data_IF_781709850963
#
_entry.id   IF_781709850963
#
_cell.length_a   1.000
_cell.length_b   1.000
_cell.length_c   1.000
_cell.angle_alpha   90.00
_cell.angle_beta   90.00
_cell.angle_gamma   90.00
#
_symmetry.space_group_name_H-M   'P 1'
#
loop_
_entity.id
_entity.type
_entity.pdbx_description
1 polymer ?
#
# COMPACT_ATOMS: atom_id res chain seq x y z
N UNK A 1 -14.65 -7.40 -24.58
CA UNK A 1 -13.16 -7.54 -23.59
C UNK A 1 -13.48 -8.35 -22.46
N UNK A 2 -13.18 -9.30 -22.54
CA UNK A 2 -13.22 -10.18 -21.28
C UNK A 2 -12.92 -9.55 -19.99
N UNK A 3 -13.41 -9.97 -18.86
CA UNK A 3 -13.46 -9.76 -17.67
C UNK A 3 -12.39 -10.84 -17.10
N UNK A 4 -10.85 -9.70 -17.56
CA UNK A 4 -9.83 -10.14 -16.63
C UNK A 4 -10.35 -10.30 -15.15
N UNK A 5 -10.34 -11.74 -14.91
CA UNK A 5 -10.34 -11.87 -13.34
C UNK A 5 -8.53 -11.73 -12.99
N UNK A 6 -8.64 -10.87 -12.44
CA UNK A 6 -7.18 -10.13 -11.72
C UNK A 6 -6.88 -10.20 -10.70
N UNK A 7 -6.45 -10.84 -9.69
CA UNK A 7 -6.25 -11.05 -8.24
C UNK A 7 -5.32 -9.94 -7.89
N UNK A 8 -6.32 -9.20 -7.27
CA UNK A 8 -5.35 -8.22 -6.04
C UNK A 8 -4.26 -8.36 -5.39
N UNK A 9 -3.05 -7.64 -5.43
CA UNK A 9 -1.96 -7.92 -4.31
C UNK A 9 -2.37 -7.35 -3.37
N UNK A 10 -2.23 -8.40 -2.14
CA UNK A 10 -2.41 -8.32 -1.03
C UNK A 10 -1.63 -8.82 0.29
N UNK A 11 -1.14 -7.79 1.52
CA UNK A 11 -0.50 -8.28 2.34
C UNK A 11 -1.30 -8.03 3.91
N UNK A 12 -1.63 -9.11 5.00
CA UNK A 12 -2.56 -8.95 5.47
C UNK A 12 -1.29 -9.35 7.08
N UNK A 13 -1.71 -8.37 7.52
CA UNK A 13 -0.69 -9.14 9.22
C UNK A 13 -1.45 -8.47 9.71
N UNK A 14 -2.60 -9.30 10.22
CA UNK A 14 -3.58 -9.88 11.51
C UNK A 14 -2.81 -9.91 12.67
N UNK A 15 -2.92 -9.81 13.65
CA UNK A 15 -2.41 -10.60 15.08
C UNK A 15 -3.75 -10.26 16.14
N UNK A 16 -3.35 -11.30 17.07
CA UNK A 16 -4.06 -11.78 18.29
C UNK A 16 -4.61 -10.34 19.10
N UNK A 17 -3.97 -9.52 18.98
CA UNK A 17 -4.29 -8.10 19.59
C UNK A 17 -5.16 -7.07 19.23
N UNK A 18 -5.77 -7.54 17.53
CA UNK A 18 -6.68 -7.11 17.14
C UNK A 18 -6.22 -5.62 16.87
N UNK A 19 -5.16 -5.18 16.52
CA UNK A 19 -4.06 -4.18 16.62
C UNK A 19 -3.45 -4.71 14.74
N UNK A 20 -3.61 -5.24 14.13
CA UNK A 20 -3.14 -5.59 12.85
C UNK A 20 -3.19 -4.93 12.15
N UNK A 21 -2.91 -4.97 9.96
CA UNK A 21 -3.17 -3.83 9.41
C UNK A 21 -3.13 -4.73 8.10
N UNK A 22 -3.92 -4.32 6.75
CA UNK A 22 -3.57 -4.89 5.52
C UNK A 22 -3.26 -3.67 4.57
N UNK A 23 -2.56 -4.37 3.51
CA UNK A 23 -2.32 -2.97 2.27
C UNK A 23 -2.95 -3.95 1.20
N UNK A 24 -3.43 -3.50 0.51
CA UNK A 24 -4.21 -4.14 -1.08
C UNK A 24 -4.02 -3.17 -2.26
N UNK A 25 -3.52 -3.59 -3.18
CA UNK A 25 -3.02 -3.45 -4.35
C UNK A 25 -3.83 -3.57 -5.29
N UNK A 26 -4.57 -2.81 -6.09
CA UNK A 26 -6.13 -3.16 -7.40
C UNK A 26 -5.60 -2.52 -8.36
N UNK A 27 -5.62 -3.12 -9.74
CA UNK A 27 -5.64 -2.64 -10.96
C UNK A 27 -7.16 -1.88 -10.90
N UNK A 28 -6.61 -0.48 -11.23
CA UNK A 28 -8.23 0.62 -12.05
C UNK A 28 -8.73 -0.11 -12.95
N UNK A 29 -10.37 0.38 -12.47
CA UNK A 29 -11.14 -0.53 -13.55
C UNK A 29 -10.76 0.20 -15.16
N UNK A 30 -10.03 1.22 -15.34
CA UNK A 30 -9.80 1.98 -16.53
C UNK A 30 -8.45 0.98 -17.09
N UNK A 31 -7.72 0.10 -16.16
CA UNK A 31 -6.26 0.25 -16.20
C UNK A 31 -4.99 1.13 -16.61
N UNK A 32 -5.83 2.61 -15.79
CA UNK A 32 -4.63 3.77 -16.18
C UNK A 32 -3.74 3.71 -14.95
N UNK A 33 -4.32 2.80 -13.24
CA UNK A 33 -3.07 3.13 -12.30
C UNK A 33 -3.50 2.42 -11.41
N UNK A 34 -2.78 1.91 -10.72
CA UNK A 34 -3.18 0.91 -9.35
C UNK A 34 -3.80 1.84 -8.09
N UNK A 35 -4.39 1.14 -7.40
CA UNK A 35 -5.18 1.96 -5.88
C UNK A 35 -4.58 1.00 -5.11
N UNK A 36 -3.62 1.79 -4.12
CA UNK A 36 -3.20 1.16 -2.63
C UNK A 36 -4.36 1.44 -1.55
N UNK A 37 -5.17 0.47 -1.31
CA UNK A 37 -5.90 0.70 0.11
C UNK A 37 -5.76 0.02 1.15
N UNK A 38 -5.08 0.77 2.37
CA UNK A 38 -5.07 0.07 3.59
C UNK A 38 -5.86 0.47 4.52
N UNK A 39 -5.75 -0.83 5.67
CA UNK A 39 -6.89 -1.00 6.14
C UNK A 39 -6.34 -0.97 7.92
N UNK A 40 -7.14 -0.90 9.25
CA UNK A 40 -6.62 -1.08 10.70
C UNK A 40 -7.34 -2.86 10.11
N UNK A 41 -6.86 -3.74 11.26
CA UNK A 41 -7.15 -4.53 11.77
C UNK A 41 -8.57 -3.97 12.94
N UNK A 42 -9.64 -5.13 13.47
CA UNK A 42 -10.54 -4.43 14.58
C UNK A 42 -11.37 -5.42 14.95
N UNK A 43 -10.89 -6.28 14.54
CA UNK A 43 -11.72 -7.71 15.01
C UNK A 43 -10.62 -8.97 14.69
N UNK A 44 -10.74 -10.07 15.85
CA UNK A 44 -10.45 -11.25 15.54
C UNK A 44 -10.51 -11.76 13.76
N UNK A 45 -9.89 -12.58 13.47
CA UNK A 45 -9.82 -13.00 12.32
C UNK A 45 -11.12 -14.32 11.85
N UNK A 46 -11.52 -14.47 12.90
CA UNK A 46 -12.76 -15.53 12.66
C UNK A 46 -13.83 -14.81 12.63
N UNK A 47 -13.87 -13.27 12.78
CA UNK A 47 -14.82 -12.00 12.34
C UNK A 47 -14.98 -12.33 11.20
N UNK A 48 -16.45 -12.84 10.61
CA UNK A 48 -16.87 -11.94 8.77
C UNK A 48 -16.40 -10.55 8.50
N UNK A 49 -15.74 -9.99 9.43
CA UNK A 49 -14.70 -8.01 9.15
C UNK A 49 -13.84 -8.14 9.99
N UNK A 50 -12.64 -8.65 9.57
CA UNK A 50 -11.86 -8.67 10.76
C UNK A 50 -10.76 -7.47 10.83
N UNK A 51 -11.18 -6.24 9.46
CA UNK A 51 -10.57 -5.20 9.21
C UNK A 51 -11.58 -4.26 8.79
N UNK A 52 -11.21 -3.31 9.66
CA UNK A 52 -12.39 -1.21 9.27
C UNK A 52 -11.88 -0.69 7.69
N UNK A 53 -12.71 -1.84 6.60
CA UNK A 53 -12.63 -1.09 5.60
C UNK A 53 -13.29 -0.17 5.25
N UNK A 54 -14.40 0.32 5.70
CA UNK A 54 -15.01 1.04 5.90
C UNK A 54 -14.26 2.50 5.95
N UNK A 55 -13.50 2.77 7.42
CA UNK A 55 -12.24 3.83 7.12
C UNK A 55 -10.85 3.52 6.59
N UNK A 56 -11.03 2.39 6.18
CA UNK A 56 -9.48 2.50 4.70
C UNK A 56 -9.49 3.43 3.95
N UNK A 57 -8.03 4.31 3.76
CA UNK A 57 -7.28 5.05 3.13
C UNK A 57 -7.09 4.20 2.17
N UNK A 58 -7.18 5.43 0.87
CA UNK A 58 -7.13 4.69 -0.84
C UNK A 58 -6.25 6.18 -1.26
N UNK A 59 -5.19 5.41 -1.97
CA UNK A 59 -4.23 6.19 -2.70
C UNK A 59 -4.21 6.14 -4.36
N UNK A 60 -4.20 6.47 -5.41
CA UNK A 60 -3.87 6.34 -6.71
C UNK A 60 -2.92 6.61 -6.72
N UNK A 61 -2.51 5.20 -6.83
CA UNK A 61 -0.76 5.69 -8.00
C UNK A 61 -0.51 5.36 -9.40
N UNK A 62 -0.11 6.52 -9.48
CA UNK A 62 0.53 6.62 -10.97
C UNK A 62 1.98 5.78 -11.47
N UNK A 63 2.13 5.79 -12.40
CA UNK A 63 3.32 5.02 -13.73
C UNK A 63 4.54 5.50 -12.92
N UNK A 64 4.55 6.78 -12.32
CA UNK A 64 5.71 7.32 -11.52
C UNK A 64 5.89 7.30 -10.11
N UNK A 65 4.76 6.76 -9.48
CA UNK A 65 4.64 6.32 -8.23
C UNK A 65 5.26 4.43 -8.13
N UNK A 66 4.61 3.92 -9.21
CA UNK A 66 5.13 2.81 -9.28
C UNK A 66 6.90 2.82 -9.70
N UNK A 67 7.45 3.61 -10.77
CA UNK A 67 8.28 3.61 -10.64
C UNK A 67 9.01 3.61 -9.61
N UNK A 68 9.08 4.65 -9.09
CA UNK A 68 9.52 5.20 -7.56
C UNK A 68 9.65 4.39 -6.86
N UNK A 69 8.78 3.54 -6.10
CA UNK A 69 8.19 2.52 -5.63
C UNK A 69 9.47 1.06 -6.10
N UNK A 70 9.35 0.73 -7.16
CA UNK A 70 10.47 -0.37 -7.74
C UNK A 70 11.86 0.32 -8.06
N UNK A 71 12.12 1.06 -7.77
CA UNK A 71 13.16 2.01 -7.61
C UNK A 71 14.32 1.58 -6.31
N UNK A 72 12.90 1.98 -5.54
CA UNK A 72 13.09 2.02 -4.20
C UNK A 72 13.60 0.59 -3.37
N UNK A 73 12.29 -0.36 -4.06
CA UNK A 73 12.40 -1.56 -3.15
C UNK A 73 13.79 -2.70 -4.18
N UNK A 74 14.57 -1.78 -4.64
CA UNK A 74 15.55 -2.66 -5.40
C UNK A 74 16.90 -2.32 -4.61
N UNK A 75 17.17 -1.04 -3.85
CA UNK A 75 17.71 -1.31 -2.35
C UNK A 75 18.22 -1.86 -1.99
N UNK A 76 19.15 -2.34 -1.43
CA UNK A 76 19.31 -3.45 -0.21
C UNK A 76 19.08 -2.84 1.09
N UNK A 77 19.71 -1.59 1.52
CA UNK A 77 19.54 -1.36 2.50
C UNK A 77 19.49 0.49 2.69
N UNK A 78 18.07 1.11 1.86
CA UNK A 78 18.29 2.25 1.60
C UNK A 78 17.98 2.59 3.29
N UNK A 79 19.01 4.05 2.72
CA UNK A 79 19.13 5.20 4.31
C UNK A 79 17.97 6.01 4.33
N UNK A 80 17.14 6.38 3.26
CA UNK A 80 16.19 7.58 3.80
C UNK A 80 14.96 6.86 3.16
N UNK A 81 13.82 6.96 3.98
CA UNK A 81 12.65 6.54 3.62
C UNK A 81 11.95 7.24 2.19
N UNK A 82 10.98 6.35 1.02
CA UNK A 82 10.68 6.95 0.59
C UNK A 82 8.70 7.30 0.62
N UNK A 83 8.99 8.67 0.27
CA UNK A 83 8.16 9.17 0.53
C UNK A 83 7.28 9.75 -0.95
N UNK A 84 6.07 9.50 -0.82
CA UNK A 84 5.11 9.85 -2.02
C UNK A 84 3.41 11.11 -1.11
N UNK A 85 3.20 12.02 -1.59
CA UNK A 85 2.87 13.27 -1.52
C UNK A 85 1.32 13.28 -2.76
N UNK A 86 0.11 12.87 -2.23
CA UNK A 86 -0.95 13.48 -2.82
C UNK A 86 -1.91 14.01 -2.08
N UNK A 87 -2.19 15.48 -3.08
CA UNK A 87 -3.09 16.43 -2.64
C UNK A 87 -4.58 15.77 -3.23
N UNK A 88 -5.32 15.48 -1.96
CA UNK A 88 -7.45 15.55 -2.45
C UNK A 88 -7.30 16.84 -2.90
N UNK A 89 -8.81 16.53 -4.24
CA UNK A 89 -9.50 17.56 -4.53
C UNK A 89 -10.65 18.28 -3.48
N UNK A 90 -10.23 19.11 -3.16
CA UNK A 90 -10.90 19.73 -1.80
C UNK A 90 -10.47 19.56 -0.94
N UNK A 91 -8.97 19.69 -0.61
CA UNK A 91 -7.90 20.06 0.42
C UNK A 91 -7.83 18.59 1.36
N UNK A 92 -6.73 18.76 2.19
CA UNK A 92 -5.95 17.62 2.93
C UNK A 92 -5.05 16.91 1.84
N UNK A 93 -4.42 15.95 2.55
CA UNK A 93 -3.40 15.32 2.07
C UNK A 93 -2.98 14.01 2.46
N UNK A 94 -2.66 12.82 1.38
CA UNK A 94 -2.48 11.26 1.48
C UNK A 94 -1.03 11.65 1.71
N UNK A 95 -0.22 10.57 2.48
CA UNK A 95 1.40 9.95 2.22
C UNK A 95 1.16 8.96 2.40
N UNK A 96 2.20 8.55 1.53
CA UNK A 96 2.50 6.94 1.83
C UNK A 96 4.35 7.14 1.89
N UNK A 97 4.71 6.76 2.89
CA UNK A 97 6.37 6.32 3.66
C UNK A 97 6.72 5.19 3.31
N UNK A 98 7.32 4.75 2.59
CA UNK A 98 8.25 2.86 2.86
C UNK A 98 9.34 3.69 3.03
N UNK A 99 9.57 2.52 4.29
CA UNK A 99 10.76 3.13 5.26
C UNK A 99 11.54 1.01 5.59
N UNK A 100 12.90 1.16 5.02
CA UNK A 100 13.59 -0.23 5.26
C UNK A 100 14.07 0.25 6.92
N UNK A 101 13.83 -1.16 7.84
CA UNK A 101 14.25 -1.28 8.91
C UNK A 101 15.05 -2.58 8.89
N UNK A 102 15.39 -2.89 10.24
CA UNK A 102 15.63 -4.32 10.83
C UNK A 102 14.44 -4.61 11.95
N UNK A 103 13.54 -5.64 12.25
CA UNK A 103 13.16 -5.79 12.87
C UNK A 103 13.41 -7.70 13.54
N UNK A 104 13.92 -7.45 15.13
CA UNK A 104 14.64 -8.62 15.70
C UNK A 104 15.50 -9.12 14.78
N UNK A 105 16.44 -8.64 14.05
CA UNK A 105 17.55 -9.33 13.60
C UNK A 105 17.38 -8.94 11.98
N UNK A 106 15.88 -9.34 11.60
CA UNK A 106 15.86 -9.72 10.38
C UNK A 106 15.53 -8.03 9.63
N UNK A 107 15.76 -8.47 8.27
CA UNK A 107 15.29 -7.09 6.93
C UNK A 107 14.19 -6.84 6.79
N UNK A 108 13.12 -5.92 6.99
CA UNK A 108 11.62 -5.29 6.79
C UNK A 108 11.65 -4.10 6.14
N UNK A 109 10.37 -3.66 6.08
CA UNK A 109 10.06 -2.60 5.43
C UNK A 109 9.02 -2.06 6.19
N UNK A 110 8.62 -0.91 6.15
CA UNK A 110 7.26 -0.46 6.91
C UNK A 110 6.69 0.51 5.93
N UNK A 111 4.98 -0.18 5.24
CA UNK A 111 4.31 0.57 4.62
C UNK A 111 3.79 1.48 5.62
N UNK A 112 3.75 3.09 5.20
CA UNK A 112 2.89 3.61 6.16
C UNK A 112 2.20 4.70 5.18
N UNK A 113 0.27 4.86 5.52
CA UNK A 113 -0.24 5.42 4.91
C UNK A 113 -0.90 6.19 5.33
N UNK A 114 -1.07 7.50 5.36
CA UNK A 114 -2.00 8.73 6.53
C UNK A 114 -2.53 9.58 5.62
N UNK A 115 -3.56 9.69 6.11
CA UNK A 115 -4.36 11.05 5.41
C UNK A 115 -4.85 12.03 6.44
N UNK A 116 -4.11 13.04 5.78
CA UNK A 116 -4.82 14.48 7.22
C UNK A 116 -5.85 14.63 6.23
N UNK A 117 -6.98 15.30 6.91
CA UNK A 117 -8.01 15.35 6.51
C UNK A 117 -7.64 17.45 7.05
N UNK A 118 -8.60 17.86 6.44
CA UNK A 118 -8.22 19.68 6.64
C UNK A 118 -8.27 19.88 7.95
N UNK A 119 -7.77 21.48 8.16
CA UNK A 119 -6.92 21.33 9.46
C UNK A 119 -8.36 20.77 10.45
N UNK A 120 -7.80 21.08 11.60
CA UNK A 120 -8.07 20.44 13.07
C UNK A 120 -8.55 18.68 13.19
N UNK A 121 -8.82 17.82 11.96
CA UNK A 121 -9.01 16.31 12.05
C UNK A 121 -7.89 15.58 12.77
N UNK A 122 -8.11 14.83 12.91
CA UNK A 122 -7.02 13.49 13.71
C UNK A 122 -6.61 13.07 12.39
N UNK A 123 -5.58 12.66 12.04
CA UNK A 123 -4.63 12.19 10.96
C UNK A 123 -5.38 10.56 10.56
N UNK A 124 -5.84 9.71 9.76
CA UNK A 124 -5.90 8.60 10.00
C UNK A 124 -4.49 7.94 9.53
N UNK A 125 -3.91 7.35 10.40
CA UNK A 125 -2.67 6.29 9.90
C UNK A 125 -2.77 4.46 9.56
N UNK A 126 -2.40 3.92 8.58
CA UNK A 126 -2.33 2.87 8.94
C UNK A 126 -0.70 2.24 8.41
N UNK A 127 -0.02 1.56 9.08
CA UNK A 127 1.60 0.82 9.08
C UNK A 127 1.10 -0.23 8.76
N UNK A 128 1.82 -1.10 7.73
CA UNK A 128 2.07 -2.64 7.42
C UNK A 128 3.24 -3.04 7.31
N UNK A 129 3.74 -3.75 8.27
CA UNK A 129 5.18 -4.34 8.01
C UNK A 129 5.19 -5.19 6.94
N UNK A 130 6.40 -5.07 5.90
CA UNK A 130 6.76 -5.62 4.70
C UNK A 130 7.42 -6.49 4.64
N UNK A 131 7.78 -8.15 4.42
CA UNK A 131 8.70 -8.84 4.48
C UNK A 131 9.64 -8.23 3.48
N UNK A 132 10.45 -9.16 3.08
CA UNK A 132 11.60 -9.39 1.90
C UNK A 132 11.09 -10.37 0.58
N UNK A 133 10.19 -11.13 1.13
CA UNK A 133 9.28 -12.11 -0.09
C UNK A 133 8.15 -11.55 -0.13
N UNK A 134 7.46 -10.39 0.67
CA UNK A 134 6.35 -9.68 -0.11
C UNK A 134 6.77 -8.56 -0.73
N UNK A 135 8.22 -7.70 -0.29
CA UNK A 135 8.66 -7.01 -1.46
C UNK A 135 9.16 -8.00 -2.85
N UNK A 136 9.21 -8.96 -2.85
CA UNK A 136 9.45 -9.31 -4.43
C UNK A 136 7.90 -9.81 -4.98
N UNK A 137 7.23 -10.00 -3.93
CA UNK A 137 5.83 -10.18 -4.95
C UNK A 137 5.06 -8.35 -5.11
N UNK A 138 5.57 -7.53 -4.27
CA UNK A 138 5.15 -6.39 -4.97
C UNK A 138 6.04 -5.57 -5.99
N UNK A 139 7.61 -5.97 -6.11
CA UNK A 139 8.24 -5.49 -7.20
C UNK A 139 7.78 -6.66 -8.34
N UNK A 140 7.41 -7.70 -8.48
CA UNK A 140 6.69 -8.39 -9.50
C UNK A 140 4.99 -7.73 -9.68
N UNK A 141 4.52 -7.42 -9.16
CA UNK A 141 3.15 -7.11 -9.20
C UNK A 141 3.40 -5.63 -9.59
N UNK A 142 4.29 -4.65 -9.65
CA UNK A 142 4.23 -3.36 -9.66
C UNK A 142 4.55 -3.56 -11.45
N UNK A 143 5.72 -4.38 -11.92
CA UNK A 143 6.07 -4.78 -12.78
C UNK A 143 5.06 -4.55 -14.60
N UNK A 144 4.19 -5.41 -13.90
CA UNK A 144 2.97 -6.26 -14.55
C UNK A 144 1.92 -5.11 -14.52
N UNK A 145 1.42 -4.22 -13.70
CA UNK A 145 0.78 -3.18 -13.56
C UNK A 145 1.18 -2.32 -14.08
N UNK A 146 2.92 -1.64 -14.39
CA UNK A 146 3.20 -0.79 -15.49
C UNK A 146 3.07 -1.15 -16.37
N UNK A 147 3.44 -2.76 -16.92
CA UNK A 147 3.02 -2.36 -18.44
C UNK A 147 1.43 -2.02 -18.69
N UNK A 148 0.14 -3.19 -17.99
CA UNK A 148 -1.12 -3.06 -18.02
C UNK A 148 -1.26 -1.69 -18.25
N UNK A 149 -0.93 -0.24 -17.10
CA UNK A 149 -1.02 1.03 -17.53
C UNK A 149 -0.71 1.57 -18.55
N UNK A 150 0.62 1.60 -19.04
CA UNK A 150 1.17 1.53 -20.07
C UNK A 150 0.84 0.95 -21.09
N UNK A 151 -0.55 -0.04 -21.30
CA UNK A 151 -1.38 -0.28 -22.47
C UNK A 151 0.31 -1.58 -22.88
N UNK A 152 1.27 -1.83 -22.85
CA UNK A 152 2.53 -2.23 -23.39
C UNK A 152 2.23 -4.03 -23.05
N UNK A 153 1.56 -4.33 -24.25
CA UNK A 153 1.62 -5.52 -24.42
C UNK A 153 2.89 -7.09 -24.57
#
# INVERSE_FOLDING_TARGET
MDKRNRRDIAIYKANTKNSGSVAQFKIGNNDDCMFLECAAQNAPMDSPKPYDWENKIIVKLGESDLCKLLAYLRLDKPGAALKLYHESPGGGNKGIEFKWQEYNGRPSYYLTVSHQKTKGEAANRVSVPIGLDEVEYLRIGFKLALRIILAWN
#
